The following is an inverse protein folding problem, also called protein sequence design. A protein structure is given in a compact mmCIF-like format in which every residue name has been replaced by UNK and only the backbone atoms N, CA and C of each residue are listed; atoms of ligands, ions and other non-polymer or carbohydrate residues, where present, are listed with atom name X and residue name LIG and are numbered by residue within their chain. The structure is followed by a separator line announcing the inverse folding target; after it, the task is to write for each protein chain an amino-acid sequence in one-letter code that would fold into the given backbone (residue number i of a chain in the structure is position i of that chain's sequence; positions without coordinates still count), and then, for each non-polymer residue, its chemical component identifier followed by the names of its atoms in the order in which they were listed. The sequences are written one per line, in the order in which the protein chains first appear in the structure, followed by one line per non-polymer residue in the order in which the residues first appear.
data_IF_656822017313
#
_entry.id   IF_656822017313
#
_cell.length_a   1.000
_cell.length_b   1.000
_cell.length_c   1.000
_cell.angle_alpha   90.00
_cell.angle_beta   90.00
_cell.angle_gamma   90.00
#
_symmetry.space_group_name_H-M   'P 1'
#
loop_
_entity.id
_entity.type
_entity.pdbx_description
1 polymer ?
#
# COMPACT_ATOMS: atom_id res chain seq x y z
N UNK A 1 -16.83 12.59 -3.62
CA UNK A 1 -15.51 11.60 -3.22
C UNK A 1 -15.39 12.91 -2.34
N UNK A 2 -15.61 11.26 -0.69
CA UNK A 2 -14.66 12.20 0.29
C UNK A 2 -12.99 11.56 0.78
N UNK A 3 -12.34 12.51 1.24
CA UNK A 3 -11.17 12.11 1.63
C UNK A 3 -10.83 11.52 2.98
N UNK A 4 -10.52 10.38 3.08
CA UNK A 4 -9.76 9.13 4.02
C UNK A 4 -8.91 9.59 4.34
N UNK A 5 -8.09 9.84 5.71
CA UNK A 5 -6.79 9.91 5.63
C UNK A 5 -6.10 8.66 6.16
N UNK A 6 -5.08 8.47 5.64
CA UNK A 6 -4.54 6.81 5.71
C UNK A 6 -3.56 7.04 7.19
N UNK A 7 -3.49 6.17 7.81
CA UNK A 7 -2.62 5.69 8.96
C UNK A 7 -2.34 4.17 9.59
N UNK A 8 -1.78 3.79 10.30
CA UNK A 8 -0.47 2.53 10.23
C UNK A 8 -1.71 1.59 10.64
N UNK A 9 -3.25 1.79 11.08
CA UNK A 9 -3.83 0.75 11.05
C UNK A 9 -4.48 0.50 10.25
N UNK A 10 -4.59 0.99 8.58
CA UNK A 10 -4.88 0.24 7.74
C UNK A 10 -3.32 0.00 6.64
N UNK A 11 -2.57 -0.23 7.66
CA UNK A 11 -1.46 -0.77 6.43
C UNK A 11 -0.64 -2.29 7.07
N UNK A 12 -0.80 -3.19 6.46
CA UNK A 12 -0.35 -4.40 6.87
C UNK A 12 0.68 -5.00 6.03
N UNK A 13 1.66 -6.00 6.43
CA UNK A 13 3.13 -6.11 5.19
C UNK A 13 4.15 -5.25 6.27
N UNK A 14 4.23 -4.05 6.96
CA UNK A 14 5.05 -3.36 7.28
C UNK A 14 5.31 -3.18 8.38
N UNK A 15 7.01 -3.04 8.76
CA UNK A 15 7.49 -2.98 10.27
C UNK A 15 7.42 -2.00 10.66
N UNK A 16 7.85 -1.24 9.74
CA UNK A 16 7.85 0.55 10.33
C UNK A 16 7.19 1.43 9.24
N UNK A 17 7.33 2.70 10.19
CA UNK A 17 6.54 3.83 9.47
C UNK A 17 7.46 5.21 9.15
N UNK A 18 7.84 5.58 8.41
CA UNK A 18 8.51 7.41 8.47
C UNK A 18 7.13 7.63 8.01
N UNK A 19 6.69 9.37 9.13
CA UNK A 19 5.96 10.11 8.72
C UNK A 19 6.73 11.43 8.60
N UNK A 20 5.57 12.13 7.46
CA UNK A 20 5.86 13.78 7.49
C UNK A 20 4.33 14.23 7.18
N UNK A 21 4.23 14.94 8.05
CA UNK A 21 2.89 15.35 8.36
C UNK A 21 1.63 14.41 7.89
N UNK A 22 1.10 14.80 6.56
CA UNK A 22 -0.24 13.15 6.35
C UNK A 22 0.64 12.07 5.81
N UNK A 23 1.65 12.44 5.15
CA UNK A 23 2.05 11.61 4.51
C UNK A 23 2.91 10.36 5.27
N UNK A 24 2.73 9.24 4.50
CA UNK A 24 3.17 7.62 5.17
C UNK A 24 3.63 7.17 4.79
N UNK A 25 5.22 6.84 5.08
CA UNK A 25 5.86 5.80 3.95
C UNK A 25 6.26 4.56 4.59
N UNK A 26 5.32 3.26 4.24
CA UNK A 26 5.87 2.21 5.01
C UNK A 26 7.42 1.46 4.62
N UNK A 27 7.93 0.89 5.48
CA UNK A 27 9.35 0.35 5.44
C UNK A 27 9.04 -1.00 5.88
N UNK A 28 9.67 -2.28 5.31
CA UNK A 28 9.76 -3.82 5.56
C UNK A 28 10.84 -4.10 6.91
N UNK A 29 11.58 -3.03 7.07
CA UNK A 29 12.56 -2.99 8.69
C UNK A 29 12.30 -1.52 9.31
N UNK A 30 12.98 -2.00 10.42
CA UNK A 30 13.01 -0.50 11.43
C UNK A 30 13.63 0.47 11.15
N UNK A 31 12.88 1.48 10.29
CA UNK A 31 13.13 2.07 9.76
C UNK A 31 14.31 3.29 10.62
N UNK A 32 13.98 3.71 11.58
CA UNK A 32 15.12 4.38 13.24
C UNK A 32 16.34 3.85 13.03
N UNK A 33 16.30 2.44 12.97
CA UNK A 33 18.00 1.74 12.83
C UNK A 33 18.08 0.60 11.41
N UNK A 34 17.73 1.28 10.79
CA UNK A 34 18.38 0.89 9.39
C UNK A 34 19.35 0.79 8.84
N UNK A 35 20.42 1.40 9.35
CA UNK A 35 22.18 1.95 9.44
C UNK A 35 22.81 0.27 10.57
N UNK A 36 21.72 -0.17 11.66
CA UNK A 36 22.14 -1.17 11.76
C UNK A 36 22.16 -2.63 11.25
N UNK A 37 21.82 -2.53 10.10
CA UNK A 37 21.58 -3.95 8.94
C UNK A 37 22.42 -3.84 8.65
N UNK A 38 23.46 -4.89 7.67
CA UNK A 38 24.52 -4.62 7.09
C UNK A 38 24.11 -5.78 5.75
N UNK A 39 24.26 -5.58 4.35
CA UNK A 39 25.36 -3.97 4.31
C UNK A 39 24.10 -2.83 4.29
N UNK A 40 24.46 -1.26 5.30
CA UNK A 40 23.72 -0.75 5.12
C UNK A 40 22.95 -0.32 4.01
N UNK A 41 24.21 0.05 3.02
CA UNK A 41 23.76 1.06 1.50
C UNK A 41 22.47 0.20 0.80
N UNK A 42 22.88 -1.18 0.55
CA UNK A 42 21.75 -1.95 -0.14
C UNK A 42 20.16 -2.24 0.29
N UNK A 43 20.40 -2.54 2.05
CA UNK A 43 19.20 -2.62 2.33
C UNK A 43 18.40 -1.44 2.57
N UNK A 44 18.64 -0.63 2.93
CA UNK A 44 18.18 0.73 3.03
C UNK A 44 16.96 1.20 1.50
N UNK A 45 17.72 1.39 1.08
CA UNK A 45 16.81 1.15 -0.60
C UNK A 45 15.78 0.01 -0.61
N UNK A 46 16.26 -1.20 -0.42
CA UNK A 46 15.39 -2.53 -1.17
C UNK A 46 14.27 -2.41 0.18
N UNK A 47 14.44 -2.05 1.83
CA UNK A 47 13.75 -1.90 2.72
C UNK A 47 12.66 -1.00 2.84
N UNK A 48 13.08 -0.07 1.87
CA UNK A 48 11.99 0.84 1.65
C UNK A 48 10.95 0.74 -0.02
N UNK A 49 11.40 -0.20 -0.39
CA UNK A 49 10.49 -1.04 -1.59
C UNK A 49 8.98 -1.81 -0.40
N UNK A 50 7.77 -1.79 -1.59
CA UNK A 50 6.70 -2.37 -0.71
C UNK A 50 6.12 -3.35 -1.24
N UNK A 51 7.02 -4.19 -1.53
CA UNK A 51 6.39 -5.99 -1.48
C UNK A 51 5.86 -6.16 -0.62
N UNK A 52 4.36 -6.92 -0.63
CA UNK A 52 3.63 -7.55 0.58
C UNK A 52 3.34 -6.48 0.92
N UNK A 53 3.40 -5.16 1.07
CA UNK A 53 2.77 -4.35 2.01
C UNK A 53 1.25 -4.06 1.10
N UNK A 54 -0.08 -3.90 2.00
CA UNK A 54 -1.15 -3.38 1.41
C UNK A 54 -1.79 -2.73 2.12
N UNK A 55 -2.58 -1.73 1.56
CA UNK A 55 -3.72 -0.92 2.40
C UNK A 55 -5.00 -2.45 3.11
N UNK A 56 -5.65 -2.17 3.97
CA UNK A 56 -6.92 -2.93 4.13
C UNK A 56 -8.06 -2.40 4.81
N UNK A 57 -9.10 -2.24 4.78
CA UNK A 57 -9.84 -1.53 5.15
C UNK A 57 -11.62 -1.95 4.08
N UNK A 58 -12.88 -1.90 5.60
CA UNK A 58 -14.29 -2.56 4.93
C UNK A 58 -14.95 -0.96 4.20
N UNK A 59 -15.54 -0.81 2.87
CA UNK A 59 -16.43 0.20 2.36
C UNK A 59 -17.16 -0.25 1.56
N UNK A 60 -18.42 0.20 1.50
CA UNK A 60 -19.10 -0.17 -0.37
C UNK A 60 -18.94 0.75 -1.03
N UNK A 61 -18.11 1.41 -1.03
CA UNK A 61 -17.54 2.39 -2.11
C UNK A 61 -17.41 1.84 -3.33
N UNK A 62 -18.21 2.24 -4.55
CA UNK A 62 -17.86 1.74 -6.02
C UNK A 62 -16.98 1.92 -6.65
N UNK A 63 -15.90 3.43 -6.30
CA UNK A 63 -14.93 4.02 -6.48
C UNK A 63 -14.15 4.24 -5.60
N UNK A 64 -12.79 4.01 -5.79
CA UNK A 64 -11.56 3.90 -4.78
C UNK A 64 -10.46 5.06 -5.99
N UNK A 65 -9.81 5.84 -4.97
CA UNK A 65 -8.70 6.38 -5.24
C UNK A 65 -7.45 6.55 -4.21
N UNK A 66 -6.28 6.18 -4.61
CA UNK A 66 -4.92 5.74 -3.94
C UNK A 66 -4.37 7.35 -4.33
N UNK A 67 -4.26 7.98 -3.39
CA UNK A 67 -3.41 9.22 -3.47
C UNK A 67 -1.75 8.92 -2.68
N UNK A 68 -0.52 8.84 -3.87
CA UNK A 68 0.75 8.99 -3.67
C UNK A 68 1.47 10.05 -4.08
N UNK A 69 2.49 10.07 -3.63
CA UNK A 69 3.36 10.84 -3.74
C UNK A 69 4.20 10.59 -5.22
N UNK A 70 4.31 11.41 -6.49
CA UNK A 70 5.04 10.67 -7.59
C UNK A 70 6.38 10.78 -7.39
N UNK A 71 6.79 9.25 -8.15
CA UNK A 71 7.99 9.08 -7.93
C UNK A 71 8.86 8.86 -9.35
N UNK A 72 9.90 8.91 -9.27
CA UNK A 72 10.57 8.94 -10.34
C UNK A 72 10.93 7.18 -10.66
N UNK A 73 10.58 6.72 -11.35
CA UNK A 73 11.03 4.64 -11.67
C UNK A 73 11.56 4.83 -12.96
N UNK A 74 12.05 4.10 -13.15
CA UNK A 74 12.03 3.19 -14.57
C UNK A 74 11.74 2.45 -15.38
N UNK A 75 10.22 1.73 -14.34
CA UNK A 75 9.02 1.20 -14.89
C UNK A 75 7.30 1.81 -14.14
N UNK A 76 6.86 1.71 -14.52
CA UNK A 76 5.63 1.53 -13.74
C UNK A 76 5.31 1.04 -12.31
N UNK A 77 4.39 1.59 -11.92
CA UNK A 77 4.04 1.17 -10.47
C UNK A 77 2.93 0.68 -10.63
N UNK A 78 3.23 -0.66 -10.30
CA UNK A 78 1.58 -1.58 -10.69
C UNK A 78 1.00 -2.27 -9.22
N UNK A 79 -0.56 -1.48 -9.04
CA UNK A 79 -1.37 -2.00 -7.52
C UNK A 79 -2.06 -2.87 -8.26
N UNK A 80 -2.37 -3.88 -7.22
CA UNK A 80 -3.50 -4.81 -7.35
C UNK A 80 -4.77 -4.13 -6.32
N UNK A 81 -5.91 -4.09 -6.62
CA UNK A 81 -7.57 -4.10 -5.94
C UNK A 81 -7.73 -5.69 -5.51
N UNK A 82 -8.00 -6.51 -4.34
CA UNK A 82 -8.49 -6.97 -4.02
C UNK A 82 -9.93 -6.92 -3.36
N UNK A 83 -10.76 -7.29 -3.44
CA UNK A 83 -12.22 -7.35 -3.16
C UNK A 83 -12.71 -8.68 -2.68
N UNK A 84 -12.76 -9.16 -1.43
CA UNK A 84 -13.38 -10.36 -0.09
C UNK A 84 -12.40 -11.64 -1.24
N UNK A 85 -11.05 -11.19 -0.94
CA UNK A 85 -9.71 -11.64 -1.09
C UNK A 85 -9.95 -12.40 -2.81
N UNK A 86 -10.17 -11.95 -3.13
CA UNK A 86 -10.78 -12.27 -5.00
C UNK A 86 -9.83 -11.13 -5.53
N UNK A 87 -8.73 -10.93 -6.55
CA UNK A 87 -7.82 -10.69 -7.42
C UNK A 87 -9.06 -9.82 -7.80
N UNK A 88 -9.26 -8.38 -8.34
CA UNK A 88 -10.42 -7.94 -9.09
C UNK A 88 -9.65 -6.82 -10.14
N UNK A 89 -8.89 -5.65 -10.07
CA UNK A 89 -7.94 -5.79 -11.00
C UNK A 89 -6.23 -5.31 -10.67
N UNK A 90 -6.01 -5.28 -11.68
CA UNK A 90 -4.27 -4.59 -11.56
C UNK A 90 -4.19 -3.76 -12.34
N UNK A 91 -3.53 -2.25 -11.75
CA UNK A 91 -3.49 -1.18 -12.26
C UNK A 91 -2.41 -0.19 -12.47
N UNK A 92 -1.63 0.21 -13.62
CA UNK A 92 -0.55 0.63 -13.79
C UNK A 92 -0.77 2.10 -13.53
N UNK A 93 0.34 2.92 -12.14
CA UNK A 93 0.51 4.02 -12.30
C UNK A 93 1.57 4.46 -12.97
N UNK A 94 1.58 4.87 -14.31
CA UNK A 94 2.83 5.77 -14.72
C UNK A 94 3.46 6.76 -14.17
N UNK A 95 4.90 6.89 -14.65
CA UNK A 95 6.02 8.23 -14.35
C UNK A 95 5.28 9.20 -13.82
N UNK A 96 5.80 10.28 -12.77
CA UNK A 96 4.84 11.65 -12.11
C UNK A 96 3.34 11.46 -12.31
N UNK A 97 2.70 10.24 -12.28
CA UNK A 97 1.02 10.34 -11.84
C UNK A 97 1.53 9.82 -9.98
N UNK A 98 0.06 10.63 -9.75
CA UNK A 98 -0.07 11.15 -8.19
C UNK A 98 -1.14 10.29 -7.12
N UNK A 99 -2.44 9.19 -8.01
CA UNK A 99 -3.01 8.40 -7.84
C UNK A 99 -3.65 7.65 -8.84
N UNK A 100 -3.73 6.10 -8.20
CA UNK A 100 -4.37 5.96 -8.97
C UNK A 100 -6.13 4.79 -8.35
N UNK A 101 -6.61 4.85 -9.54
CA UNK A 101 -7.97 5.11 -9.45
C UNK A 101 -9.05 3.63 -9.66
N UNK A 102 -9.59 2.76 -9.03
CA UNK A 102 -10.31 1.66 -9.50
C UNK A 102 -11.75 1.81 -8.98
N UNK A 103 -12.91 1.92 -10.40
CA UNK A 103 -13.98 1.92 -10.64
C UNK A 103 -14.88 0.93 -10.45
N UNK A 104 -15.91 1.03 -10.84
CA UNK A 104 -17.05 -0.31 -10.89
C UNK A 104 -16.73 -1.52 -9.83
N UNK A 105 -16.41 -1.32 -9.09
CA UNK A 105 -16.38 -2.15 -7.28
C UNK A 105 -17.74 -2.37 -7.36
N UNK A 106 -17.98 -3.94 -6.86
CA UNK A 106 -19.06 -4.03 -6.27
C UNK A 106 -19.88 -2.86 -4.93
N UNK A 107 -21.49 -2.88 -4.84
CA UNK A 107 -21.62 -1.75 -4.60
C UNK A 107 -22.14 -2.06 -2.76
N UNK A 108 -21.83 -3.64 -2.74
CA UNK A 108 -21.87 -4.17 -0.98
C UNK A 108 -20.83 -3.77 -0.50
N UNK A 109 -20.81 -3.84 1.17
CA UNK A 109 -20.14 -3.79 2.09
C UNK A 109 -19.05 -4.94 1.80
N UNK A 110 -17.68 -4.72 1.20
CA UNK A 110 -16.82 -5.62 1.23
C UNK A 110 -15.72 -4.96 1.90
N UNK A 111 -14.66 -6.18 2.21
CA UNK A 111 -13.25 -5.85 2.79
C UNK A 111 -12.74 -5.73 1.07
N UNK A 112 -12.06 -4.47 0.89
CA UNK A 112 -10.80 -3.76 0.28
C UNK A 112 -9.31 -4.39 1.02
N UNK A 113 -8.67 -5.01 -0.20
CA UNK A 113 -7.09 -4.79 -0.19
C UNK A 113 -6.88 -3.87 -1.17
N UNK A 114 -5.53 -2.82 -0.85
CA UNK A 114 -4.45 -2.34 -1.96
C UNK A 114 -3.22 -2.74 -1.69
N UNK A 115 -3.13 -3.58 -2.71
CA UNK A 115 -1.42 -4.22 -2.64
C UNK A 115 -0.64 -3.38 -3.18
N UNK A 116 0.04 -2.56 -2.87
CA UNK A 116 1.64 -2.01 -3.21
C UNK A 116 2.19 -2.89 -3.98
N UNK A 117 2.62 -1.87 -5.44
CA UNK A 117 4.12 -2.09 -6.03
C UNK A 117 5.12 -2.84 -5.60
N UNK A 118 5.62 -4.18 -5.69
CA UNK A 118 6.77 -5.03 -5.78
C UNK A 118 7.97 -3.93 -5.59
N UNK A 119 8.01 -3.60 -6.55
CA UNK A 119 9.38 -3.06 -6.94
C UNK A 119 9.20 -1.60 -6.46
N UNK A 120 10.03 -0.23 -5.89
CA UNK A 120 9.48 0.78 -5.35
C UNK A 120 9.10 1.10 -4.44
N UNK A 121 9.21 2.22 -3.44
CA UNK A 121 9.15 2.97 -2.37
C UNK A 121 7.98 3.39 -2.50
N UNK A 122 6.65 3.50 -2.01
CA UNK A 122 5.52 4.16 -1.96
C UNK A 122 4.94 5.23 -0.71
N UNK A 123 5.08 6.33 -0.90
CA UNK A 123 4.69 7.24 0.02
C UNK A 123 2.90 7.81 -0.33
N UNK A 124 2.53 6.98 0.96
CA UNK A 124 0.91 7.42 1.14
C UNK A 124 0.44 8.93 1.60
N UNK A 125 -0.78 8.75 0.42
CA UNK A 125 -1.08 10.24 0.63
C UNK A 125 -2.51 10.10 1.70
N UNK A 126 -3.38 10.06 1.32
CA UNK A 126 -4.90 9.85 1.40
C UNK A 126 -5.33 8.72 0.17
N UNK A 127 -6.81 8.29 1.00
CA UNK A 127 -7.70 7.63 0.15
C UNK A 127 -8.52 8.30 -0.27
N UNK A 128 -9.76 8.19 -1.67
CA UNK A 128 -10.64 8.96 -2.15
C UNK A 128 -11.52 7.63 -1.80
N UNK A 129 -12.77 7.97 -1.45
CA UNK A 129 -14.11 7.32 -1.57
C UNK A 129 -15.36 7.77 -2.02
N UNK A 130 -16.80 6.78 -2.25
CA UNK A 130 -17.48 7.46 -2.61
C UNK A 130 -18.41 8.19 -1.20
N UNK A 131 -18.84 9.49 -1.65
CA UNK A 131 -19.48 10.62 -0.49
C UNK A 131 -20.33 9.91 0.35
N UNK A 132 -21.14 8.66 0.10
CA UNK A 132 -22.08 8.41 1.22
C UNK A 132 -21.19 7.04 1.84
N UNK A 133 -20.40 6.96 1.49
CA UNK A 133 -20.01 5.15 1.41
C UNK A 133 -19.59 5.09 2.73
N UNK A 134 -19.35 4.33 3.49
CA UNK A 134 -19.31 3.53 4.79
C UNK A 134 -17.70 3.41 4.50
N UNK A 135 -16.48 3.66 5.93
CA UNK A 135 -15.32 3.44 5.69
C UNK A 135 -14.78 2.89 7.12
N UNK A 136 -14.21 1.46 7.19
CA UNK A 136 -13.62 1.12 8.50
C UNK A 136 -12.20 0.55 8.42
N UNK A 137 -11.08 0.99 9.00
CA UNK A 137 -10.09 -0.31 9.08
C UNK A 137 -10.55 -1.58 9.73
N UNK A 138 -9.80 -2.54 9.27
CA UNK A 138 -9.86 -3.49 9.64
C UNK A 138 -8.70 -4.98 9.65
N UNK A 139 -8.52 -5.22 10.59
CA UNK A 139 -6.98 -5.99 11.02
C UNK A 139 -7.18 -7.40 10.21
N UNK A 140 -6.02 -7.48 9.48
CA UNK A 140 -6.59 -9.14 8.86
C UNK A 140 -6.21 -10.09 10.40
N UNK A 141 -6.71 -10.92 10.85
CA UNK A 141 -7.03 -12.10 11.59
C UNK A 141 -5.99 -13.01 11.27
N UNK A 142 -5.22 -13.42 10.24
CA UNK A 142 -4.36 -14.42 9.49
C UNK A 142 -3.25 -14.68 10.34
N UNK A 143 -2.92 -15.78 10.31
CA UNK A 143 -1.56 -15.90 11.34
C UNK A 143 -0.75 -15.08 10.36
N UNK A 144 0.41 -14.78 11.15
CA UNK A 144 1.31 -13.56 10.55
C UNK A 144 2.78 -14.80 10.16
N UNK A 145 2.88 -14.51 8.83
CA UNK A 145 4.07 -15.41 7.98
C UNK A 145 5.10 -14.74 7.81
N UNK A 146 6.41 -14.99 8.18
CA UNK A 146 7.46 -14.26 7.87
C UNK A 146 8.30 -14.88 6.92
N UNK A 147 9.15 -14.51 6.12
CA UNK A 147 9.86 -14.87 5.00
C UNK A 147 10.91 -13.94 4.93
N UNK A 148 12.22 -14.59 4.78
CA UNK A 148 13.39 -14.24 4.54
C UNK A 148 14.07 -15.09 3.48
N UNK A 149 14.26 -13.83 2.54
CA UNK A 149 15.23 -14.71 1.05
C UNK A 149 16.01 -13.79 0.30
N UNK A 150 15.57 -14.06 -0.93
CA UNK A 150 16.73 -13.26 -1.78
C UNK A 150 15.55 -12.74 -2.70
N UNK A 151 16.09 -11.96 -3.72
CA UNK A 151 15.08 -11.64 -5.01
C UNK A 151 14.07 -12.28 -5.73
N UNK A 152 14.47 -14.02 -5.44
CA UNK A 152 13.43 -15.16 -6.14
C UNK A 152 12.16 -15.00 -5.02
N UNK A 153 12.44 -14.65 -3.63
CA UNK A 153 11.44 -14.73 -2.31
C UNK A 153 10.50 -13.12 -2.45
N UNK A 154 10.67 -12.49 -3.88
CA UNK A 154 10.03 -11.40 -3.26
C UNK A 154 9.68 -11.35 -5.41
N UNK A 155 9.66 -11.45 -5.93
CA UNK A 155 9.30 -12.14 -7.44
C UNK A 155 7.84 -11.97 -7.41
#
# INVERSE_FOLDING_TARGET
MKKIKISKNLIEGAVSFEKKDNLIKPWRLPFPRIKLFAPAERLEGKSGETAGVRLRFRTDSTTIALSVIPAETDEARIFDIVVNDNLCESKRLENGEDSVTFNNLPNENKIIEIWLTQKYPVVLNYLMIDESSKFEPVKDKRVKWVTYGSSISHC
#
